data_IF_290787196367
#
_entry.id   IF_290787196367
#
_cell.length_a   1.000
_cell.length_b   1.000
_cell.length_c   1.000
_cell.angle_alpha   90.00
_cell.angle_beta   90.00
_cell.angle_gamma   90.00
#
_symmetry.space_group_name_H-M   'P 1'
#
loop_
_entity.id
_entity.type
_entity.pdbx_description
1 polymer ?
#
# COMPACT_ATOMS: atom_id res chain seq x y z
N UNK A 1 -116.47 25.53 -60.08
CA UNK A 1 -117.48 25.38 -60.00
C UNK A 1 -118.02 24.18 -59.60
N UNK A 2 -118.63 23.86 -58.47
CA UNK A 2 -120.04 23.72 -58.13
C UNK A 2 -120.39 23.14 -59.56
N UNK A 3 -121.45 22.17 -58.82
CA UNK A 3 -122.55 21.97 -60.05
C UNK A 3 -122.30 20.89 -61.37
N UNK A 4 -122.31 20.02 -61.41
CA UNK A 4 -123.76 18.92 -62.02
C UNK A 4 -124.72 20.10 -62.71
N UNK A 5 -124.14 19.90 -63.84
CA UNK A 5 -124.37 20.69 -65.02
C UNK A 5 -124.59 19.55 -66.27
N UNK A 6 -125.69 19.01 -67.00
CA UNK A 6 -125.52 17.94 -67.64
C UNK A 6 -125.02 18.41 -68.84
N UNK A 7 -123.83 18.47 -69.32
CA UNK A 7 -123.43 19.13 -70.78
C UNK A 7 -123.87 17.84 -71.95
N UNK A 8 -125.17 18.95 -72.49
CA UNK A 8 -125.72 18.02 -73.42
C UNK A 8 -124.46 18.05 -74.38
N UNK A 9 -124.53 16.40 -74.68
CA UNK A 9 -123.61 16.56 -76.14
C UNK A 9 -124.33 17.01 -77.34
N UNK A 10 -124.12 18.19 -77.54
CA UNK A 10 -124.83 18.61 -79.11
C UNK A 10 -124.75 17.38 -80.00
N UNK A 11 -125.71 16.33 -80.01
CA UNK A 11 -125.18 15.75 -81.61
C UNK A 11 -124.63 16.39 -82.85
N UNK A 12 -123.40 16.31 -82.70
CA UNK A 12 -122.67 17.69 -83.66
C UNK A 12 -123.57 17.61 -85.17
N UNK A 13 -123.86 16.51 -85.60
CA UNK A 13 -124.49 15.97 -86.95
C UNK A 13 -125.69 17.03 -87.04
N UNK A 14 -126.29 17.13 -86.56
CA UNK A 14 -127.41 17.71 -85.95
C UNK A 14 -126.89 19.89 -86.09
N UNK A 15 -126.52 20.07 -85.14
CA UNK A 15 -125.88 21.38 -85.44
C UNK A 15 -125.12 21.86 -86.69
N UNK A 16 -124.41 20.96 -86.94
CA UNK A 16 -123.86 21.58 -88.25
C UNK A 16 -124.61 21.25 -89.47
N UNK A 17 -125.93 20.92 -89.33
CA UNK A 17 -126.68 21.06 -90.50
C UNK A 17 -127.53 22.83 -90.75
N UNK A 18 -127.14 23.39 -89.64
CA UNK A 18 -127.50 24.59 -89.74
C UNK A 18 -126.10 25.81 -90.14
N UNK A 19 -125.38 24.98 -90.43
CA UNK A 19 -124.22 25.99 -91.23
C UNK A 19 -124.37 25.78 -92.89
N UNK A 20 -123.68 26.41 -93.71
CA UNK A 20 -123.28 26.17 -95.02
C UNK A 20 -122.97 25.29 -95.19
N UNK A 21 -122.66 24.44 -95.90
CA UNK A 21 -121.60 23.39 -96.78
C UNK A 21 -120.02 23.81 -96.56
N UNK A 22 -120.34 24.97 -97.12
CA UNK A 22 -118.65 26.28 -97.02
C UNK A 22 -118.39 26.89 -95.42
N UNK A 23 -118.77 26.95 -94.62
CA UNK A 23 -118.70 27.05 -93.25
C UNK A 23 -117.86 26.09 -92.38
N UNK A 24 -118.65 25.00 -92.64
CA UNK A 24 -118.17 23.91 -91.99
C UNK A 24 -116.96 23.38 -92.70
N UNK A 25 -116.20 23.26 -94.07
CA UNK A 25 -115.22 23.07 -94.78
C UNK A 25 -114.37 24.19 -94.06
N UNK A 26 -114.84 25.36 -93.77
CA UNK A 26 -113.71 26.57 -93.76
C UNK A 26 -113.59 26.37 -92.14
N UNK A 27 -114.32 26.08 -90.76
CA UNK A 27 -114.54 25.45 -89.63
C UNK A 27 -113.13 24.35 -90.01
N UNK A 28 -113.29 23.20 -90.78
CA UNK A 28 -112.42 22.11 -90.62
C UNK A 28 -111.14 22.76 -90.94
N UNK A 29 -110.95 23.00 -92.31
CA UNK A 29 -109.67 23.39 -92.21
C UNK A 29 -109.10 24.30 -91.81
N UNK A 30 -110.01 25.35 -90.62
CA UNK A 30 -109.05 25.94 -89.48
C UNK A 30 -108.62 24.91 -88.06
N UNK A 31 -109.67 24.45 -88.00
CA UNK A 31 -109.41 23.09 -87.09
C UNK A 31 -107.98 22.35 -87.19
N UNK A 32 -107.81 22.27 -88.38
CA UNK A 32 -106.92 21.25 -88.92
C UNK A 32 -105.55 21.87 -89.55
N UNK A 33 -105.40 23.75 -89.48
CA UNK A 33 -104.29 24.05 -89.43
C UNK A 33 -103.68 24.49 -88.49
N UNK A 34 -104.61 24.47 -87.21
CA UNK A 34 -104.30 24.75 -85.87
C UNK A 34 -103.71 23.30 -85.56
N UNK A 35 -104.32 22.54 -85.30
CA UNK A 35 -103.79 21.56 -85.15
C UNK A 35 -102.63 20.52 -85.88
N UNK A 36 -102.13 20.79 -86.88
CA UNK A 36 -100.84 20.96 -87.74
C UNK A 36 -99.93 21.79 -86.77
N UNK A 37 -100.26 23.19 -86.55
CA UNK A 37 -99.42 24.33 -85.78
C UNK A 37 -99.15 23.79 -84.55
N UNK A 38 -99.97 23.34 -83.85
CA UNK A 38 -99.95 22.02 -82.31
C UNK A 38 -99.10 21.18 -82.30
N UNK A 39 -99.12 20.30 -83.57
CA UNK A 39 -98.14 18.99 -84.06
C UNK A 39 -96.58 19.94 -84.41
N UNK A 40 -96.39 21.09 -85.18
CA UNK A 40 -94.99 21.06 -85.09
C UNK A 40 -94.82 21.59 -84.14
N UNK A 41 -95.08 22.37 -83.16
CA UNK A 41 -94.63 23.19 -82.18
C UNK A 41 -94.38 22.07 -81.04
N UNK A 42 -95.23 21.03 -81.13
CA UNK A 42 -94.58 19.39 -80.55
C UNK A 42 -93.48 18.47 -80.96
N UNK A 43 -93.48 18.91 -81.77
CA UNK A 43 -91.84 18.44 -82.89
C UNK A 43 -91.05 19.20 -82.71
N UNK A 44 -90.72 20.80 -82.65
CA UNK A 44 -89.77 21.35 -82.34
C UNK A 44 -89.73 21.42 -81.04
N UNK A 45 -90.37 21.16 -79.88
CA UNK A 45 -90.35 21.49 -78.48
C UNK A 45 -89.39 19.47 -77.86
N UNK A 46 -90.17 18.65 -78.87
CA UNK A 46 -89.54 17.15 -78.54
C UNK A 46 -88.17 17.44 -79.14
N UNK A 47 -87.57 18.13 -80.34
CA UNK A 47 -86.14 18.61 -80.85
C UNK A 47 -85.63 19.22 -79.59
N UNK A 48 -85.82 19.89 -78.94
CA UNK A 48 -85.25 20.83 -78.16
C UNK A 48 -85.48 20.35 -76.69
N UNK A 49 -85.81 18.97 -76.44
CA UNK A 49 -86.16 18.24 -75.70
C UNK A 49 -84.72 17.08 -75.15
N UNK A 50 -84.84 16.59 -76.43
CA UNK A 50 -83.74 15.53 -76.98
C UNK A 50 -82.05 16.46 -76.83
N UNK A 51 -82.32 17.77 -77.44
CA UNK A 51 -80.70 18.55 -77.34
C UNK A 51 -80.52 18.91 -75.93
N UNK A 52 -81.60 19.28 -75.30
CA UNK A 52 -81.48 19.42 -73.72
C UNK A 52 -80.41 18.31 -72.98
N UNK A 53 -81.53 16.74 -73.09
CA UNK A 53 -81.05 15.61 -72.43
C UNK A 53 -79.68 15.20 -73.14
N UNK A 54 -79.46 15.24 -74.58
CA UNK A 54 -77.89 15.02 -74.97
C UNK A 54 -76.34 16.05 -74.35
N UNK A 55 -76.97 17.33 -74.21
CA UNK A 55 -76.29 18.12 -73.63
C UNK A 55 -76.13 17.52 -71.90
N UNK A 56 -77.01 17.37 -71.27
CA UNK A 56 -77.08 16.52 -69.58
C UNK A 56 -76.19 15.69 -69.95
N UNK A 57 -76.24 14.44 -70.55
CA UNK A 57 -75.60 13.43 -70.91
C UNK A 57 -74.60 13.82 -71.12
N UNK A 58 -73.40 14.73 -72.10
CA UNK A 58 -72.34 15.21 -72.14
C UNK A 58 -71.68 15.85 -70.96
N UNK A 59 -72.55 16.42 -70.19
CA UNK A 59 -72.22 17.03 -68.58
C UNK A 59 -71.83 15.96 -68.04
N UNK A 60 -72.98 15.70 -67.80
CA UNK A 60 -73.16 14.19 -66.63
C UNK A 60 -71.60 13.39 -66.86
N UNK A 61 -71.49 13.27 -68.26
CA UNK A 61 -70.15 12.14 -68.63
C UNK A 61 -68.43 12.74 -68.10
N UNK A 62 -68.75 14.26 -68.53
CA UNK A 62 -67.39 14.53 -68.08
C UNK A 62 -67.28 15.30 -66.55
N UNK A 63 -68.27 15.09 -66.06
CA UNK A 63 -68.19 14.91 -64.70
C UNK A 63 -67.51 14.10 -63.62
N UNK A 64 -68.20 12.61 -64.34
CA UNK A 64 -68.00 11.32 -64.10
C UNK A 64 -66.56 11.21 -64.25
N UNK A 65 -65.99 11.48 -65.02
CA UNK A 65 -64.27 11.72 -65.37
C UNK A 65 -63.37 12.64 -64.78
N UNK A 66 -64.01 13.52 -64.40
CA UNK A 66 -63.64 14.38 -63.37
C UNK A 66 -63.50 14.02 -61.90
N UNK A 67 -64.64 13.34 -61.77
CA UNK A 67 -64.70 12.29 -60.29
C UNK A 67 -63.60 11.29 -60.56
N UNK A 68 -63.38 10.32 -61.04
CA UNK A 68 -62.76 9.39 -61.28
C UNK A 68 -61.18 10.29 -61.33
N UNK A 69 -60.94 11.40 -61.64
CA UNK A 69 -59.54 11.87 -61.81
C UNK A 69 -59.12 12.56 -60.32
N UNK A 70 -60.08 13.37 -59.88
CA UNK A 70 -60.00 13.96 -58.09
C UNK A 70 -59.91 12.73 -57.19
N UNK A 71 -60.33 11.36 -57.45
CA UNK A 71 -60.28 10.49 -57.02
C UNK A 71 -58.66 9.97 -56.41
N UNK A 72 -58.35 9.73 -57.85
CA UNK A 72 -56.91 9.38 -58.22
C UNK A 72 -56.16 10.23 -58.02
N UNK A 73 -56.32 11.45 -57.37
CA UNK A 73 -55.21 12.60 -57.09
C UNK A 73 -55.74 12.51 -55.27
N UNK A 74 -56.85 12.31 -54.95
CA UNK A 74 -56.94 12.01 -53.66
C UNK A 74 -56.10 10.79 -53.01
N UNK A 75 -56.05 9.78 -53.44
CA UNK A 75 -55.10 8.69 -53.13
C UNK A 75 -53.97 9.05 -53.05
N UNK A 76 -53.55 9.46 -54.11
CA UNK A 76 -52.17 9.69 -54.01
C UNK A 76 -51.60 11.31 -53.16
N UNK A 77 -52.32 11.98 -53.11
CA UNK A 77 -52.33 12.95 -51.55
C UNK A 77 -51.96 12.00 -50.42
N UNK A 78 -53.43 11.32 -50.06
CA UNK A 78 -52.98 10.19 -48.65
C UNK A 78 -51.63 9.50 -48.85
N UNK A 79 -51.12 9.25 -50.06
CA UNK A 79 -49.96 8.29 -49.62
C UNK A 79 -49.07 8.96 -49.31
N UNK A 80 -48.77 9.99 -50.11
CA UNK A 80 -48.15 11.16 -49.83
C UNK A 80 -48.01 11.50 -48.28
N UNK A 81 -49.16 12.30 -47.73
CA UNK A 81 -49.59 12.32 -46.35
C UNK A 81 -48.62 11.17 -45.28
N UNK A 82 -49.35 10.05 -45.78
CA UNK A 82 -48.84 8.98 -44.81
C UNK A 82 -47.14 8.82 -45.15
N UNK A 83 -45.91 8.81 -45.85
CA UNK A 83 -44.91 9.00 -46.35
C UNK A 83 -44.39 10.05 -45.53
N UNK A 84 -44.73 11.22 -45.26
CA UNK A 84 -44.60 12.31 -44.60
C UNK A 84 -44.94 12.52 -43.33
N UNK A 85 -45.65 11.52 -42.57
CA UNK A 85 -45.80 11.31 -41.55
C UNK A 85 -44.81 10.37 -41.26
N UNK A 86 -43.98 9.43 -41.44
CA UNK A 86 -42.84 8.61 -41.45
C UNK A 86 -41.82 9.24 -41.07
N UNK A 87 -41.76 9.85 -42.39
CA UNK A 87 -40.43 10.73 -42.35
C UNK A 87 -40.51 11.22 -40.90
N UNK A 88 -41.60 11.98 -40.49
CA UNK A 88 -41.01 12.85 -39.66
C UNK A 88 -41.12 12.65 -38.08
N UNK A 89 -41.84 10.70 -37.97
CA UNK A 89 -41.49 9.90 -37.48
C UNK A 89 -40.41 9.72 -36.79
N UNK A 90 -39.68 8.99 -37.58
CA UNK A 90 -37.92 8.77 -38.26
C UNK A 90 -36.96 10.06 -37.59
N UNK A 91 -37.36 11.20 -38.28
CA UNK A 91 -36.73 12.38 -37.96
C UNK A 91 -36.77 12.60 -36.48
N UNK A 92 -38.14 12.71 -36.15
CA UNK A 92 -38.33 13.09 -34.21
C UNK A 92 -37.01 11.80 -33.43
N UNK A 93 -37.60 10.27 -34.07
CA UNK A 93 -36.17 9.16 -33.33
C UNK A 93 -34.57 9.53 -33.40
N UNK A 94 -34.49 10.13 -34.24
CA UNK A 94 -33.09 10.60 -35.21
C UNK A 94 -32.74 11.62 -34.10
N UNK A 95 -33.59 12.49 -33.95
CA UNK A 95 -33.16 13.76 -32.69
C UNK A 95 -33.56 13.30 -31.50
N UNK A 96 -33.48 12.34 -30.74
CA UNK A 96 -33.85 11.55 -29.76
C UNK A 96 -32.55 11.65 -29.28
N UNK A 97 -32.22 10.00 -30.18
CA UNK A 97 -30.92 9.03 -30.34
C UNK A 97 -29.55 10.60 -30.51
N UNK A 98 -29.46 11.84 -31.23
CA UNK A 98 -28.59 12.91 -31.45
C UNK A 98 -28.50 13.03 -29.64
N UNK A 99 -29.51 13.56 -29.39
CA UNK A 99 -29.78 14.40 -28.04
C UNK A 99 -28.83 13.35 -26.49
N UNK A 100 -29.46 12.08 -26.88
CA UNK A 100 -28.72 10.73 -25.95
C UNK A 100 -27.39 10.92 -26.32
N UNK A 101 -27.04 10.57 -27.56
CA UNK A 101 -25.42 11.13 -28.11
C UNK A 101 -24.24 11.67 -27.31
N UNK A 102 -25.17 13.08 -27.53
CA UNK A 102 -24.46 14.04 -27.03
C UNK A 102 -24.63 14.51 -25.42
N UNK A 103 -25.48 13.87 -24.74
CA UNK A 103 -25.38 13.97 -23.23
C UNK A 103 -24.38 13.16 -22.90
N UNK A 104 -24.60 12.00 -23.56
CA UNK A 104 -23.20 10.41 -23.05
C UNK A 104 -21.79 11.61 -23.10
N UNK A 105 -21.55 12.13 -24.49
CA UNK A 105 -20.27 11.93 -24.98
C UNK A 105 -19.68 13.52 -23.57
N UNK A 106 -20.69 14.09 -23.06
CA UNK A 106 -20.41 15.35 -22.37
C UNK A 106 -20.50 14.44 -20.77
N UNK A 107 -20.90 13.77 -20.52
CA UNK A 107 -20.65 12.58 -19.36
C UNK A 107 -19.46 12.28 -19.56
N UNK A 108 -18.78 11.39 -20.63
CA UNK A 108 -17.90 11.22 -20.78
C UNK A 108 -16.35 11.97 -20.93
N UNK A 109 -16.80 13.28 -21.38
CA UNK A 109 -15.71 14.05 -21.49
C UNK A 109 -15.39 14.77 -19.49
N UNK A 110 -16.80 14.79 -19.13
CA UNK A 110 -16.84 15.24 -17.85
C UNK A 110 -15.78 14.16 -16.78
N UNK A 111 -16.20 12.35 -17.21
CA UNK A 111 -15.20 11.67 -16.69
C UNK A 111 -13.17 11.59 -16.71
N UNK A 112 -13.18 11.94 -17.91
CA UNK A 112 -11.90 12.05 -18.51
C UNK A 112 -11.56 12.96 -18.01
N UNK A 113 -12.17 14.00 -17.43
CA UNK A 113 -11.41 14.95 -17.13
C UNK A 113 -11.46 14.93 -15.28
N UNK A 114 -12.06 14.59 -14.74
CA UNK A 114 -12.04 13.87 -13.21
C UNK A 114 -10.91 12.67 -13.16
N UNK A 115 -10.99 11.92 -14.01
CA UNK A 115 -9.66 10.69 -14.08
C UNK A 115 -7.90 11.78 -14.43
N UNK A 116 -8.40 12.49 -14.99
CA UNK A 116 -7.46 13.78 -15.38
C UNK A 116 -6.72 14.48 -14.50
N UNK A 117 -7.33 14.43 -13.28
CA UNK A 117 -7.37 15.48 -12.49
C UNK A 117 -6.70 15.08 -11.22
N UNK A 118 -6.96 14.52 -10.06
CA UNK A 118 -6.23 13.99 -8.76
C UNK A 118 -5.67 12.41 -8.94
N UNK A 119 -6.48 11.92 -9.67
CA UNK A 119 -5.79 10.50 -10.51
C UNK A 119 -4.97 10.34 -11.25
N UNK A 120 -4.55 11.64 -12.46
CA UNK A 120 -3.54 11.46 -13.49
C UNK A 120 -2.47 10.71 -13.33
N UNK A 121 -2.59 10.45 -14.75
CA UNK A 121 -0.97 9.21 -14.84
C UNK A 121 -0.11 10.08 -14.98
N UNK A 122 0.41 11.46 -14.97
CA UNK A 122 1.05 12.33 -14.15
C UNK A 122 1.30 12.49 -12.77
N UNK A 123 0.31 12.79 -11.79
CA UNK A 123 0.77 12.65 -10.45
C UNK A 123 1.27 11.64 -10.34
N UNK A 124 0.04 10.13 -10.69
CA UNK A 124 0.89 9.20 -10.18
C UNK A 124 2.10 8.95 -10.73
N UNK A 125 2.14 8.76 -11.69
CA UNK A 125 4.16 8.48 -12.09
C UNK A 125 4.79 10.06 -11.51
N UNK A 126 4.58 11.06 -10.97
CA UNK A 126 5.28 11.83 -9.93
C UNK A 126 5.60 11.22 -8.92
N UNK A 127 4.29 10.79 -8.37
CA UNK A 127 4.16 9.92 -7.01
C UNK A 127 4.93 8.63 -6.97
N UNK A 128 4.77 7.87 -7.83
CA UNK A 128 5.96 6.90 -8.09
C UNK A 128 7.22 7.33 -8.19
N UNK A 129 7.64 8.11 -8.57
CA UNK A 129 9.25 8.92 -8.77
C UNK A 129 9.13 9.08 -7.52
N UNK A 130 8.64 9.78 -6.51
CA UNK A 130 8.75 10.16 -5.17
C UNK A 130 9.26 8.99 -4.24
N UNK A 131 8.44 8.24 -4.46
CA UNK A 131 8.23 6.87 -3.49
C UNK A 131 9.46 5.90 -3.80
N UNK A 132 9.86 6.12 -5.28
CA UNK A 132 10.83 5.61 -5.29
C UNK A 132 12.81 6.11 -4.97
N UNK A 133 12.64 7.16 -5.22
CA UNK A 133 13.83 8.37 -4.74
C UNK A 133 13.89 8.20 -2.89
N UNK A 134 12.37 7.92 -2.63
CA UNK A 134 13.10 8.14 -1.11
C UNK A 134 12.90 6.32 -0.82
N UNK A 135 12.92 5.41 -1.41
CA UNK A 135 13.26 4.11 -1.21
C UNK A 135 14.58 4.07 -1.67
N UNK A 136 15.10 4.67 -2.76
CA UNK A 136 16.99 4.52 -2.80
C UNK A 136 17.64 5.02 -1.61
N UNK A 137 16.80 6.27 -0.99
CA UNK A 137 17.35 7.00 -0.23
C UNK A 137 17.52 6.02 1.48
N UNK A 138 16.57 5.65 1.75
CA UNK A 138 16.54 4.61 2.50
C UNK A 138 17.56 3.55 2.60
N UNK A 139 17.34 2.60 1.20
CA UNK A 139 18.71 1.80 1.29
C UNK A 139 19.69 2.53 1.07
N UNK A 140 20.50 2.88 1.08
CA UNK A 140 21.51 3.82 1.33
C UNK A 140 22.05 3.95 2.68
N UNK A 141 20.97 4.80 3.70
CA UNK A 141 20.99 4.40 5.00
C UNK A 141 20.84 3.14 5.69
N UNK A 142 20.30 2.06 5.37
CA UNK A 142 20.37 0.90 5.82
C UNK A 142 21.84 0.28 5.23
N UNK A 143 22.09 0.40 4.26
CA UNK A 143 23.78 -0.26 4.21
C UNK A 143 24.71 0.60 4.71
N UNK A 144 24.57 2.20 5.29
CA UNK A 144 25.76 2.65 5.81
C UNK A 144 26.00 2.15 7.57
N UNK A 145 24.19 1.96 8.01
CA UNK A 145 23.87 1.42 9.37
C UNK A 145 24.36 -0.23 9.29
N UNK A 146 24.30 -1.09 8.11
CA UNK A 146 25.04 -2.48 8.83
C UNK A 146 26.34 -2.31 8.87
N UNK A 147 27.05 -1.59 7.78
CA UNK A 147 28.54 -0.94 7.88
C UNK A 147 28.80 -0.57 9.14
N UNK A 148 28.28 0.11 9.95
CA UNK A 148 28.68 0.49 10.83
C UNK A 148 28.50 -0.04 11.97
N UNK A 149 27.46 -0.89 12.15
CA UNK A 149 27.26 -2.09 13.22
C UNK A 149 27.78 -3.30 13.19
N UNK A 150 28.67 -3.61 11.59
CA UNK A 150 29.51 -4.15 11.64
C UNK A 150 31.04 -4.31 12.27
N UNK A 151 31.79 -2.88 12.10
CA UNK A 151 32.46 -2.14 12.61
C UNK A 151 32.78 -1.84 13.70
N UNK A 152 31.44 -1.81 14.67
CA UNK A 152 30.94 -1.58 16.07
C UNK A 152 31.36 -2.50 16.75
N UNK A 153 30.59 -3.94 16.09
CA UNK A 153 30.77 -5.30 16.53
C UNK A 153 32.28 -5.71 16.86
N UNK A 154 33.07 -5.40 15.74
CA UNK A 154 34.71 -5.82 15.75
C UNK A 154 35.08 -4.97 16.71
N UNK A 155 35.28 -3.50 17.05
CA UNK A 155 35.95 -2.92 17.63
C UNK A 155 35.34 -3.25 19.51
N UNK A 156 34.14 -3.46 19.72
CA UNK A 156 33.94 -4.27 20.68
C UNK A 156 34.39 -5.90 20.81
N UNK A 157 35.09 -6.27 20.22
CA UNK A 157 35.75 -7.34 20.40
C UNK A 157 36.71 -7.71 20.86
N UNK A 158 37.52 -6.33 19.96
CA UNK A 158 38.84 -6.22 20.33
C UNK A 158 38.71 -5.66 21.80
N UNK A 159 38.38 -4.44 22.27
CA UNK A 159 38.05 -3.89 23.65
C UNK A 159 37.80 -5.22 24.53
N UNK A 160 36.99 -5.62 24.27
CA UNK A 160 36.60 -7.09 25.52
C UNK A 160 38.12 -7.76 25.37
N UNK A 161 38.64 -8.50 24.09
CA UNK A 161 40.06 -8.80 24.15
C UNK A 161 41.32 -8.13 25.18
N UNK A 162 41.36 -6.86 24.86
CA UNK A 162 41.93 -5.90 25.61
C UNK A 162 41.91 -5.89 26.65
N UNK A 163 40.88 -5.63 27.53
CA UNK A 163 40.19 -5.21 29.02
C UNK A 163 40.52 -6.66 29.44
N UNK A 164 40.79 -7.89 28.84
CA UNK A 164 40.80 -9.68 29.73
C UNK A 164 42.02 -9.53 29.57
N UNK A 165 43.55 -8.87 28.56
CA UNK A 165 44.84 -8.74 28.66
C UNK A 165 45.16 -7.72 30.54
N UNK A 166 44.45 -6.80 30.09
CA UNK A 166 44.73 -5.63 30.91
C UNK A 166 44.69 -6.33 32.27
N UNK A 167 43.44 -7.21 32.43
CA UNK A 167 42.72 -8.12 33.89
C UNK A 167 44.05 -9.16 33.77
N UNK A 168 44.24 -9.91 33.74
CA UNK A 168 45.25 -10.92 33.62
C UNK A 168 46.56 -9.96 33.84
N UNK A 169 46.56 -9.05 33.45
CA UNK A 169 48.45 -8.42 33.78
C UNK A 169 48.38 -7.95 35.32
N UNK A 170 46.98 -7.30 35.68
CA UNK A 170 46.73 -6.77 36.98
C UNK A 170 46.90 -7.94 38.21
N UNK A 171 46.47 -8.80 37.43
CA UNK A 171 46.45 -10.18 38.61
C UNK A 171 47.97 -10.82 38.31
N UNK A 172 48.77 -10.65 37.38
CA UNK A 172 50.52 -11.13 36.83
C UNK A 172 51.14 -10.10 38.37
N UNK A 173 51.13 -8.64 38.11
CA UNK A 173 51.72 -7.67 39.14
C UNK A 173 51.17 -7.84 40.49
N UNK A 174 49.85 -8.05 40.94
CA UNK A 174 49.50 -8.12 42.00
C UNK A 174 50.31 -9.62 42.96
N UNK A 175 50.28 -10.15 42.47
CA UNK A 175 50.76 -11.52 42.92
C UNK A 175 52.62 -11.21 42.89
N UNK A 176 53.07 -10.95 41.79
CA UNK A 176 54.45 -9.95 42.13
C UNK A 176 54.31 -9.20 43.36
N UNK A 177 53.61 -8.34 43.12
CA UNK A 177 53.59 -7.52 44.57
C UNK A 177 53.58 -7.78 45.74
N UNK A 178 52.90 -9.08 46.05
CA UNK A 178 52.68 -10.11 47.46
C UNK A 178 53.72 -10.50 47.66
N UNK A 179 54.32 -11.62 46.85
CA UNK A 179 56.32 -12.00 46.56
C UNK A 179 56.98 -10.96 47.21
N UNK A 180 56.99 -9.74 46.34
CA UNK A 180 58.30 -8.23 47.00
C UNK A 180 58.29 -7.98 48.10
N UNK A 181 56.86 -8.02 48.91
CA UNK A 181 56.52 -6.71 49.67
C UNK A 181 57.05 -7.95 50.97
N UNK A 182 57.96 -8.93 51.13
CA UNK A 182 58.21 -9.29 52.24
C UNK A 182 57.25 -9.94 53.38
N UNK A 183 56.68 -10.60 53.48
CA UNK A 183 55.36 -10.92 54.28
C UNK A 183 55.89 -11.47 55.51
N UNK A 184 55.00 -11.26 56.25
CA UNK A 184 55.57 -11.70 58.13
C UNK A 184 54.83 -13.34 57.71
N UNK A 185 56.05 -14.31 58.26
CA UNK A 185 55.30 -15.29 58.24
C UNK A 185 55.18 -16.22 59.95
N UNK A 186 55.92 -16.20 60.49
CA UNK A 186 55.70 -16.13 62.18
C UNK A 186 55.56 -15.28 63.43
N UNK A 187 55.05 -15.39 63.93
CA UNK A 187 55.10 -14.77 65.14
C UNK A 187 54.45 -15.76 66.24
N UNK A 188 55.53 -15.63 67.55
CA UNK A 188 55.10 -16.42 68.54
C UNK A 188 55.96 -15.44 70.02
N UNK A 189 55.63 -14.94 70.54
CA UNK A 189 55.58 -13.91 72.19
C UNK A 189 56.66 -13.00 71.16
N UNK A 190 57.77 -13.52 71.92
CA UNK A 190 58.49 -11.90 71.85
C UNK A 190 59.34 -11.92 69.71
N UNK A 191 59.12 -13.19 69.21
CA UNK A 191 59.52 -13.44 68.33
C UNK A 191 58.74 -13.41 66.96
N UNK A 192 59.46 -12.50 66.10
CA UNK A 192 59.20 -12.87 64.20
C UNK A 192 59.76 -13.11 63.51
N UNK A 193 59.38 -13.64 62.45
CA UNK A 193 60.31 -13.86 60.97
C UNK A 193 58.95 -13.65 59.65
N UNK A 194 60.05 -12.88 58.74
CA UNK A 194 59.74 -11.89 57.84
C UNK A 194 60.35 -12.75 56.59
N UNK A 195 59.99 -12.69 55.55
CA UNK A 195 60.75 -13.39 54.41
C UNK A 195 61.48 -12.10 53.84
N UNK A 196 63.04 -12.52 53.87
CA UNK A 196 63.42 -11.44 52.89
C UNK A 196 63.30 -11.32 51.86
N UNK A 197 63.11 -10.00 50.95
CA UNK A 197 62.60 -10.23 49.30
C UNK A 197 63.64 -10.71 48.47
N UNK A 198 64.48 -10.84 48.85
CA UNK A 198 65.72 -11.15 47.57
C UNK A 198 66.42 -12.52 48.21
N UNK A 199 67.21 -12.82 47.38
CA UNK A 199 68.06 -13.73 47.40
C UNK A 199 69.41 -13.45 48.24
N UNK A 200 70.04 -14.38 49.27
CA UNK A 200 70.97 -13.83 49.90
C UNK A 200 72.53 -15.01 49.90
N UNK A 201 73.64 -14.33 49.33
CA UNK A 201 74.45 -15.05 49.75
C UNK A 201 75.53 -15.21 51.26
N UNK A 202 75.49 -16.06 51.64
CA UNK A 202 75.85 -16.82 52.50
C UNK A 202 77.17 -17.29 52.87
N UNK A 203 78.27 -17.46 53.45
CA UNK A 203 79.28 -18.16 53.98
C UNK A 203 79.42 -18.60 55.22
N UNK A 204 79.68 -20.23 55.15
CA UNK A 204 79.71 -20.81 56.41
C UNK A 204 80.91 -20.58 57.45
N UNK A 205 80.66 -21.04 58.21
CA UNK A 205 82.35 -20.96 59.16
C UNK A 205 83.61 -21.70 58.74
N UNK A 206 83.18 -22.88 57.62
CA UNK A 206 84.76 -23.02 56.47
C UNK A 206 84.62 -22.32 55.74
N UNK A 207 84.06 -21.60 54.88
CA UNK A 207 84.24 -20.80 54.20
C UNK A 207 83.49 -21.45 52.82
N UNK A 208 82.61 -22.21 53.04
CA UNK A 208 81.90 -22.29 51.68
C UNK A 208 80.26 -21.54 51.49
N UNK A 209 80.62 -21.03 50.10
CA UNK A 209 79.13 -19.80 49.64
C UNK A 209 78.40 -20.58 49.18
N UNK A 210 76.94 -20.11 49.55
CA UNK A 210 75.72 -20.69 49.17
C UNK A 210 74.54 -19.72 48.81
N UNK A 211 74.17 -19.55 48.17
CA UNK A 211 73.02 -18.69 48.06
C UNK A 211 71.10 -19.33 47.80
N UNK A 212 70.41 -18.47 48.40
CA UNK A 212 69.09 -19.26 49.08
C UNK A 212 68.47 -17.85 49.74
N UNK A 213 67.11 -18.50 49.50
CA UNK A 213 66.16 -17.69 50.28
C UNK A 213 66.46 -17.40 51.88
N UNK A 214 66.43 -16.40 52.72
CA UNK A 214 66.19 -16.40 54.33
C UNK A 214 65.40 -15.27 54.87
N UNK A 215 65.59 -15.95 55.97
CA UNK A 215 64.11 -15.39 57.08
C UNK A 215 65.40 -13.90 57.99
N UNK A 216 64.54 -13.08 57.77
CA UNK A 216 64.63 -12.01 58.86
C UNK A 216 63.87 -12.27 60.13
N UNK A 217 64.90 -12.48 60.96
CA UNK A 217 64.37 -12.76 62.59
C UNK A 217 64.27 -11.41 62.95
N UNK A 218 62.98 -11.28 63.54
CA UNK A 218 63.44 -10.12 64.25
C UNK A 218 62.54 -10.37 65.82
N UNK A 219 63.29 -10.06 67.11
CA UNK A 219 63.07 -9.61 68.59
C UNK A 219 62.29 -8.57 69.38
N UNK A 220 61.17 -8.60 69.59
CA UNK A 220 60.98 -7.50 70.38
C UNK A 220 61.97 -6.54 71.26
N UNK A 221 63.29 -6.82 71.21
CA UNK A 221 64.09 -5.94 71.83
C UNK A 221 64.78 -5.06 70.44
N UNK A 222 64.28 -5.19 69.49
CA UNK A 222 64.81 -4.38 68.15
C UNK A 222 65.95 -4.82 67.41
N UNK A 223 66.09 -6.12 67.79
CA UNK A 223 67.39 -6.81 67.34
C UNK A 223 66.79 -7.50 66.72
N UNK A 224 67.86 -7.90 65.04
CA UNK A 224 67.35 -9.16 64.52
C UNK A 224 68.45 -9.41 63.64
N UNK A 225 68.20 -10.73 62.97
CA UNK A 225 69.60 -11.22 62.34
C UNK A 225 68.95 -12.17 60.99
N UNK A 226 69.66 -12.34 60.12
CA UNK A 226 69.08 -13.25 58.60
C UNK A 226 69.54 -14.37 59.42
N UNK A 227 68.09 -15.39 59.15
CA UNK A 227 68.52 -16.96 58.89
C UNK A 227 68.36 -17.00 57.72
N UNK A 228 69.73 -18.44 57.37
CA UNK A 228 69.63 -19.24 55.84
C UNK A 228 69.80 -19.95 56.65
N UNK A 229 69.40 -21.32 55.54
CA UNK A 229 69.65 -22.52 55.99
C UNK A 229 70.82 -23.40 54.77
N UNK A 230 72.10 -23.64 55.35
CA UNK A 230 73.40 -24.77 55.29
C UNK A 230 73.03 -25.45 54.36
N UNK A 231 72.65 -25.82 52.81
CA UNK A 231 72.25 -26.97 52.11
C UNK A 231 73.62 -28.11 52.69
N UNK A 232 74.82 -28.26 53.01
CA UNK A 232 75.73 -29.03 53.65
C UNK A 232 75.80 -29.60 55.21
N UNK A 233 75.11 -28.80 55.56
CA UNK A 233 74.70 -28.82 56.77
C UNK A 233 73.64 -29.48 57.91
N UNK A 234 72.40 -29.08 57.21
CA UNK A 234 71.21 -29.08 56.82
C UNK A 234 70.61 -28.59 57.86
N UNK A 235 71.01 -27.33 58.53
CA UNK A 235 71.19 -26.48 59.83
C UNK A 235 70.62 -25.20 59.11
N UNK A 236 69.63 -24.58 59.99
CA UNK A 236 69.29 -23.05 59.94
C UNK A 236 70.19 -22.54 60.94
N UNK A 237 71.14 -21.75 60.33
CA UNK A 237 72.01 -20.92 61.32
C UNK A 237 71.77 -18.89 60.92
N UNK A 238 71.32 -18.45 62.32
CA UNK A 238 71.32 -17.07 62.48
C UNK A 238 72.76 -16.74 62.42
N UNK A 239 72.96 -15.32 61.24
CA UNK A 239 74.36 -14.88 61.48
C UNK A 239 75.18 -14.30 62.80
N UNK A 240 76.20 -14.94 63.24
CA UNK A 240 77.20 -14.33 64.32
C UNK A 240 76.84 -13.28 64.93
N UNK A 241 76.01 -13.33 66.19
CA UNK A 241 75.83 -11.42 66.93
C UNK A 241 76.59 -12.02 68.05
N UNK A 242 77.21 -10.35 68.11
CA UNK A 242 78.36 -10.09 69.32
C UNK A 242 77.95 -10.40 70.22
N UNK A 243 78.65 -10.51 71.57
CA UNK A 243 78.66 -11.28 72.44
C UNK A 243 77.31 -10.24 73.60
N UNK A 244 76.47 -11.75 74.24
CA UNK A 244 75.16 -10.83 74.49
C UNK A 244 73.92 -11.31 73.15
N UNK A 245 74.29 -12.53 72.26
CA UNK A 245 73.47 -12.76 70.96
C UNK A 245 72.55 -13.16 70.95
N UNK A 246 71.48 -13.11 70.29
CA UNK A 246 70.00 -13.44 70.16
C UNK A 246 69.81 -14.58 69.88
N UNK A 247 68.88 -15.22 70.65
CA UNK A 247 68.65 -16.50 71.28
C UNK A 247 67.27 -17.01 70.70
N UNK A 248 66.67 -17.46 69.27
CA UNK A 248 65.79 -17.31 69.01
C UNK A 248 65.35 -18.44 69.46
N UNK A 249 63.92 -18.67 70.28
CA UNK A 249 63.49 -20.10 70.29
C UNK A 249 63.25 -21.11 69.59
N UNK A 250 63.33 -22.76 70.36
CA UNK A 250 62.91 -23.93 69.45
C UNK A 250 62.03 -23.51 68.85
N UNK A 251 60.86 -23.50 69.04
CA UNK A 251 59.82 -23.88 68.38
C UNK A 251 59.71 -22.83 66.85
N UNK A 252 60.73 -21.49 66.97
CA UNK A 252 61.07 -20.75 65.39
C UNK A 252 61.66 -21.25 64.89
N UNK A 253 63.15 -22.53 65.47
CA UNK A 253 64.12 -22.91 64.52
C UNK A 253 63.43 -23.66 63.95
N UNK A 254 62.73 -24.46 64.62
CA UNK A 254 62.07 -25.64 63.88
C UNK A 254 61.02 -25.35 62.51
N UNK A 255 60.57 -24.21 63.11
CA UNK A 255 59.93 -23.53 61.35
C UNK A 255 60.44 -22.83 60.50
N UNK A 256 61.79 -21.86 61.25
CA UNK A 256 62.51 -21.59 60.08
C UNK A 256 63.06 -22.82 59.30
N UNK A 257 63.53 -23.99 60.15
CA UNK A 257 64.50 -24.53 59.52
C UNK A 257 63.02 -25.26 58.38
N UNK A 258 62.43 -25.81 58.76
CA UNK A 258 60.86 -26.31 57.98
C UNK A 258 60.89 -25.60 56.82
N UNK A 259 60.57 -24.57 57.11
CA UNK A 259 60.08 -23.38 55.51
C UNK A 259 61.35 -22.83 54.63
N UNK A 260 62.96 -23.04 55.52
CA UNK A 260 63.69 -22.79 54.71
C UNK A 260 64.35 -23.96 54.01
N UNK A 261 64.11 -25.05 54.39
CA UNK A 261 64.11 -26.63 53.68
C UNK A 261 63.54 -26.67 52.44
N UNK A 262 62.03 -26.69 52.95
CA UNK A 262 60.96 -26.55 51.84
C UNK A 262 61.17 -25.54 50.40
N UNK A 263 61.21 -24.33 50.88
CA UNK A 263 61.45 -23.27 50.39
C UNK A 263 62.67 -23.47 49.40
N UNK A 264 64.33 -23.87 50.22
CA UNK A 264 65.34 -23.36 48.88
C UNK A 264 65.73 -25.08 48.38
N UNK A 265 64.96 -26.17 48.82
CA UNK A 265 65.43 -27.49 48.79
C UNK A 265 64.52 -28.02 47.89
N UNK A 266 63.10 -28.05 48.13
CA UNK A 266 62.37 -29.06 47.47
C UNK A 266 62.07 -27.88 46.67
N UNK A 267 61.50 -26.35 46.38
CA UNK A 267 61.28 -25.78 45.47
C UNK A 267 61.90 -24.78 45.32
N UNK A 268 63.72 -24.90 45.38
CA UNK A 268 64.55 -23.98 44.70
C UNK A 268 64.98 -22.58 44.60
N UNK A 269 64.31 -22.08 45.67
CA UNK A 269 64.31 -20.70 46.20
C UNK A 269 63.39 -20.00 45.72
N UNK A 270 61.98 -20.62 45.23
CA UNK A 270 60.74 -19.89 44.73
C UNK A 270 59.62 -20.24 46.13
N UNK A 271 59.51 -19.20 46.67
CA UNK A 271 58.51 -19.24 47.32
C UNK A 271 57.07 -19.37 46.61
N UNK A 272 55.94 -19.86 46.61
CA UNK A 272 54.63 -20.32 46.19
C UNK A 272 54.02 -19.26 47.76
N UNK A 273 52.57 -19.17 46.82
CA UNK A 273 51.85 -18.12 47.48
C UNK A 273 51.01 -19.37 48.95
N UNK A 274 50.80 -20.22 49.44
CA UNK A 274 51.05 -21.18 50.07
C UNK A 274 52.77 -21.27 51.52
N UNK A 275 53.46 -20.72 50.98
CA UNK A 275 54.98 -20.45 51.22
C UNK A 275 54.43 -18.85 52.17
N UNK A 276 54.26 -18.10 51.67
CA UNK A 276 53.56 -17.11 52.45
C UNK A 276 52.86 -16.36 53.40
N UNK A 277 51.48 -18.03 53.80
CA UNK A 277 51.02 -17.60 54.96
C UNK A 277 51.03 -17.28 56.04
N UNK A 278 50.78 -16.58 56.97
CA UNK A 278 51.17 -15.95 58.16
C UNK A 278 50.82 -16.99 58.91
N UNK A 279 51.75 -17.14 59.98
CA UNK A 279 51.32 -18.48 60.82
C UNK A 279 51.32 -17.52 62.61
N UNK A 280 50.38 -17.21 63.09
CA UNK A 280 50.41 -16.40 64.60
C UNK A 280 50.22 -17.86 65.45
N UNK A 281 50.81 -17.93 66.29
CA UNK A 281 50.83 -18.76 67.74
C UNK A 281 50.49 -18.17 69.40
N UNK A 282 50.34 -16.66 68.69
CA UNK A 282 49.64 -15.99 69.97
C UNK A 282 48.48 -15.94 69.81
N UNK A 283 47.46 -16.27 69.00
CA UNK A 283 45.97 -16.04 68.52
C UNK A 283 45.01 -17.64 68.95
N UNK A 284 45.70 -18.55 69.48
CA UNK A 284 45.01 -20.11 70.12
C UNK A 284 45.52 -20.16 71.44
N UNK A 285 44.81 -19.14 72.65
CA UNK A 285 44.57 -19.17 73.66
C UNK A 285 43.50 -18.93 73.81
N UNK A 286 42.39 -20.09 73.45
CA UNK A 286 40.98 -20.22 73.39
C UNK A 286 40.86 -21.50 73.98
#
# INVERSE_FOLDING_TARGET
>A
MNANAPLQQPSTLEHLKQYGGDDLIEAFLHCYNQQNADWDEMIAENARLQQLADGYKRQANTQASEIEELKKENKFCREMALKAEDIANQSTGLQQELTTARTQIRELRDKIKELSGEGSPKKLKAQVKRLKDKGDEREKRITKLETDTKQLRSELTEERKNLQNSFTKIAELKTQLAHDTGSGLFHKDEHHLIIWPQKTKMQDQNGNQFEGRSLLYLHQSGRGGLMSYNPETEQVNLCAAPRGGLRPSEDLKEFATNWLYKVNVLQEGVVNVEDMVPVNYNGYEG
#
